data_IF_182304075056
#
_entry.id   IF_182304075056
#
_cell.length_a   1.000
_cell.length_b   1.000
_cell.length_c   1.000
_cell.angle_alpha   90.00
_cell.angle_beta   90.00
_cell.angle_gamma   90.00
#
_symmetry.space_group_name_H-M   'P 1'
#
loop_
_entity.id
_entity.type
_entity.pdbx_description
1 polymer ?
#
# COMPACT_ATOMS: atom_id res chain seq x y z
N UNK A 1 15.27 -19.87 39.28
CA UNK A 1 16.21 -19.71 38.42
C UNK A 1 16.75 -19.04 37.34
N UNK A 2 17.26 -18.04 37.48
CA UNK A 2 18.06 -17.12 35.99
C UNK A 2 18.53 -18.22 34.69
N UNK A 3 18.45 -18.51 33.93
CA UNK A 3 19.06 -18.97 32.82
C UNK A 3 20.30 -17.81 32.33
N UNK A 4 21.73 -18.29 32.60
CA UNK A 4 22.76 -17.31 31.88
C UNK A 4 22.40 -17.30 30.42
N UNK A 5 21.83 -15.98 30.01
CA UNK A 5 22.04 -15.56 28.04
C UNK A 5 23.66 -15.91 27.99
N UNK A 6 23.96 -17.07 27.50
CA UNK A 6 25.04 -17.03 26.62
C UNK A 6 25.41 -16.48 25.78
N UNK A 7 25.72 -15.10 25.90
CA UNK A 7 26.10 -14.57 24.53
C UNK A 7 27.16 -15.12 23.45
N UNK A 8 26.20 -15.63 22.37
CA UNK A 8 26.75 -16.22 21.58
C UNK A 8 27.59 -14.94 20.53
N UNK A 9 28.59 -14.42 20.88
CA UNK A 9 29.45 -13.95 19.89
C UNK A 9 29.73 -14.86 18.88
N UNK A 10 28.95 -15.30 17.88
CA UNK A 10 28.88 -16.04 16.31
C UNK A 10 28.95 -14.61 15.70
N UNK A 11 29.88 -14.61 14.58
CA UNK A 11 29.98 -13.62 13.43
C UNK A 11 28.90 -13.41 13.03
N UNK A 12 27.40 -12.33 13.35
CA UNK A 12 26.50 -12.34 12.73
C UNK A 12 27.07 -12.39 10.85
N UNK A 13 26.33 -13.57 10.23
CA UNK A 13 26.23 -13.89 8.78
C UNK A 13 25.19 -12.32 8.60
N UNK A 14 25.77 -11.21 7.47
CA UNK A 14 24.61 -10.35 7.07
C UNK A 14 23.52 -11.28 5.89
N UNK A 15 22.46 -10.72 5.95
CA UNK A 15 21.32 -11.40 5.21
C UNK A 15 21.61 -10.53 4.17
N UNK A 16 21.72 -11.26 3.39
CA UNK A 16 21.75 -10.99 1.62
C UNK A 16 20.86 -11.53 0.54
N UNK A 17 20.79 -10.82 -0.13
CA UNK A 17 19.35 -10.38 -0.77
C UNK A 17 18.50 -12.54 -1.00
N UNK A 18 19.67 -13.25 -1.31
CA UNK A 18 19.17 -14.63 -1.36
C UNK A 18 18.71 -15.10 0.06
N UNK A 19 18.64 -14.26 1.51
CA UNK A 19 18.47 -14.72 2.18
C UNK A 19 16.87 -14.32 2.19
N UNK A 20 16.83 -13.63 1.93
CA UNK A 20 15.36 -12.45 2.04
C UNK A 20 14.09 -13.16 2.21
N UNK A 21 13.71 -13.86 1.86
CA UNK A 21 12.47 -15.33 1.17
C UNK A 21 12.43 -15.84 3.03
N UNK A 22 13.21 -15.96 3.84
CA UNK A 22 13.57 -16.13 5.33
C UNK A 22 13.28 -15.13 6.48
N UNK A 23 12.65 -14.17 5.67
CA UNK A 23 12.67 -12.97 7.06
C UNK A 23 11.52 -12.13 6.09
N UNK A 24 10.32 -12.91 5.77
CA UNK A 24 9.07 -11.89 5.75
C UNK A 24 7.91 -11.47 6.51
N UNK A 25 8.69 -12.00 7.82
CA UNK A 25 7.89 -11.63 8.93
C UNK A 25 8.63 -10.08 9.26
N UNK A 26 9.41 -9.69 8.54
CA UNK A 26 10.08 -8.73 8.86
C UNK A 26 9.80 -7.33 8.04
N UNK A 27 9.61 -5.67 8.46
CA UNK A 27 9.62 -4.73 7.63
C UNK A 27 10.50 -4.60 6.58
N UNK A 28 11.77 -4.76 6.40
CA UNK A 28 12.68 -4.76 5.44
C UNK A 28 12.37 -5.73 4.00
N UNK A 29 12.12 -6.91 4.80
CA UNK A 29 11.69 -7.99 3.85
C UNK A 29 10.22 -7.51 3.32
N UNK A 30 9.57 -7.10 4.10
CA UNK A 30 7.99 -6.92 3.15
C UNK A 30 8.43 -5.54 2.08
N UNK A 31 9.05 -4.25 2.31
CA UNK A 31 9.71 -3.46 1.46
C UNK A 31 10.37 -4.26 0.34
N UNK A 32 11.17 -4.95 0.57
CA UNK A 32 12.03 -5.38 -0.63
C UNK A 32 11.31 -6.44 -1.36
N UNK A 33 10.34 -7.56 -1.02
CA UNK A 33 9.36 -7.94 -1.87
C UNK A 33 8.18 -7.25 -2.45
N UNK A 34 7.73 -5.42 -2.20
CA UNK A 34 7.25 -4.57 -2.62
C UNK A 34 7.69 -3.86 -3.98
N UNK A 35 9.13 -4.01 -3.30
CA UNK A 35 10.13 -3.41 -4.74
C UNK A 35 10.09 -4.11 -5.83
N UNK A 36 10.72 -5.43 -5.46
CA UNK A 36 11.01 -6.67 -6.54
C UNK A 36 9.74 -6.78 -7.56
N UNK A 37 8.62 -6.72 -6.39
CA UNK A 37 7.56 -7.06 -7.41
C UNK A 37 6.61 -5.93 -8.12
N UNK A 38 6.68 -4.59 -7.85
CA UNK A 38 6.36 -3.57 -8.67
C UNK A 38 7.22 -2.98 -9.68
N UNK A 39 8.74 -3.30 -9.24
CA UNK A 39 9.78 -3.13 -10.46
C UNK A 39 9.61 -4.25 -11.55
N UNK A 40 9.35 -5.50 -10.99
CA UNK A 40 10.27 -6.92 -12.11
C UNK A 40 8.84 -7.93 -12.21
N UNK A 41 7.65 -7.67 -11.48
CA UNK A 41 6.41 -8.85 -11.45
C UNK A 41 7.16 -9.85 -10.98
N UNK A 42 8.37 -10.71 -10.65
CA UNK A 42 8.30 -11.04 -9.63
C UNK A 42 8.45 -11.28 -8.28
N UNK A 43 7.84 -12.48 -8.19
CA UNK A 43 7.91 -12.51 -6.26
C UNK A 43 9.31 -13.12 -5.22
N UNK A 44 9.07 -13.02 -4.31
CA UNK A 44 10.60 -13.33 -3.95
C UNK A 44 10.95 -14.82 -3.65
N UNK A 45 9.93 -15.74 -3.87
CA UNK A 45 10.64 -17.61 -4.15
C UNK A 45 11.32 -17.61 -5.38
N UNK A 46 11.10 -16.60 -6.41
CA UNK A 46 11.94 -16.25 -7.54
C UNK A 46 13.20 -16.09 -7.36
N UNK A 47 13.35 -15.78 -6.36
CA UNK A 47 14.90 -15.13 -6.36
C UNK A 47 16.37 -15.80 -5.75
N UNK A 48 16.70 -16.47 -7.33
CA UNK A 48 18.12 -17.56 -6.82
C UNK A 48 19.10 -16.67 -7.72
N UNK A 49 20.32 -17.12 -7.73
CA UNK A 49 21.89 -16.84 -8.49
C UNK A 49 21.54 -16.97 -10.05
N UNK A 50 20.53 -17.51 -10.38
CA UNK A 50 20.45 -17.24 -11.66
C UNK A 50 19.07 -16.30 -12.16
N UNK A 51 18.33 -15.73 -11.33
CA UNK A 51 17.71 -14.48 -11.80
C UNK A 51 18.04 -13.60 -10.59
N UNK A 52 19.46 -13.31 -9.75
CA UNK A 52 19.20 -12.37 -8.88
C UNK A 52 19.48 -10.90 -10.37
N UNK A 53 20.99 -11.09 -11.26
CA UNK A 53 20.67 -10.19 -11.89
C UNK A 53 19.72 -9.22 -12.96
N UNK A 54 19.10 -10.12 -13.12
CA UNK A 54 17.64 -9.66 -13.94
C UNK A 54 16.64 -9.00 -13.02
N UNK A 55 16.62 -8.95 -11.84
CA UNK A 55 15.75 -8.76 -10.70
C UNK A 55 17.11 -7.13 -10.33
N UNK A 56 18.14 -7.32 -9.71
CA UNK A 56 18.68 -5.87 -9.54
C UNK A 56 18.43 -4.58 -11.21
N UNK A 57 19.25 -5.64 -11.56
CA UNK A 57 19.06 -4.33 -13.42
C UNK A 57 17.03 -4.12 -13.43
N UNK A 58 16.45 -4.67 -13.41
CA UNK A 58 14.77 -4.59 -13.95
C UNK A 58 14.78 -3.33 -12.49
N UNK A 59 14.97 -3.44 -10.95
CA UNK A 59 15.15 -2.76 -10.17
C UNK A 59 15.57 -1.52 -10.19
N UNK A 60 16.45 -1.23 -10.59
CA UNK A 60 17.99 -0.43 -11.22
C UNK A 60 17.02 0.18 -12.06
N UNK A 61 16.56 0.31 -13.04
CA UNK A 61 15.84 0.42 -14.22
C UNK A 61 14.87 1.28 -13.49
N UNK A 62 14.11 0.53 -12.90
CA UNK A 62 12.48 1.18 -12.35
C UNK A 62 12.81 2.12 -11.29
N UNK A 63 13.85 2.37 -10.73
CA UNK A 63 13.72 2.82 -9.59
C UNK A 63 14.77 4.25 -10.54
N UNK A 64 15.61 4.41 -11.34
CA UNK A 64 16.07 5.43 -11.73
C UNK A 64 14.76 5.61 -12.90
N UNK A 65 13.38 5.53 -12.91
CA UNK A 65 12.25 6.05 -13.78
C UNK A 65 11.46 6.55 -12.63
N UNK A 66 11.40 6.35 -11.30
CA UNK A 66 11.13 7.20 -9.95
C UNK A 66 12.00 8.38 -9.39
N UNK A 67 13.10 8.43 -9.74
CA UNK A 67 13.69 9.66 -9.58
C UNK A 67 13.21 10.96 -10.74
N UNK A 68 13.50 10.18 -11.90
CA UNK A 68 13.22 11.23 -12.76
C UNK A 68 11.40 11.66 -12.75
N UNK A 69 10.28 11.38 -12.43
CA UNK A 69 9.35 11.30 -12.46
C UNK A 69 8.93 12.03 -10.92
N UNK A 70 9.85 12.26 -9.99
CA UNK A 70 9.98 13.06 -8.65
C UNK A 70 10.29 14.19 -8.85
N UNK A 71 11.47 13.83 -9.89
CA UNK A 71 11.86 15.31 -10.50
C UNK A 71 11.35 16.41 -11.27
N UNK A 72 10.62 15.90 -11.89
CA UNK A 72 9.44 16.53 -13.20
C UNK A 72 8.53 17.46 -11.70
N UNK A 73 8.35 16.68 -10.79
CA UNK A 73 7.47 17.51 -9.96
C UNK A 73 7.95 17.90 -8.69
N UNK A 74 9.36 18.29 -8.70
CA UNK A 74 10.27 19.43 -8.17
C UNK A 74 10.55 18.89 -6.61
N UNK A 75 10.06 17.75 -6.60
CA UNK A 75 10.33 16.57 -5.49
C UNK A 75 12.07 16.27 -5.45
N UNK A 76 12.71 16.44 -4.27
CA UNK A 76 14.13 16.28 -4.28
C UNK A 76 13.95 14.60 -3.49
N UNK A 77 14.81 13.41 -4.77
CA UNK A 77 14.34 12.02 -3.75
C UNK A 77 15.77 11.66 -3.10
N UNK A 78 16.94 12.67 -3.53
CA UNK A 78 18.09 12.74 -2.61
C UNK A 78 17.76 12.77 -1.50
N UNK A 79 16.93 13.81 -0.84
CA UNK A 79 16.67 13.80 0.46
C UNK A 79 16.17 13.60 1.01
N UNK A 80 14.71 12.36 0.98
CA UNK A 80 14.12 12.22 1.78
C UNK A 80 14.24 10.52 2.10
N UNK A 81 14.03 10.23 3.11
CA UNK A 81 13.67 8.53 3.69
C UNK A 81 12.20 8.51 3.61
N UNK A 82 11.06 7.85 2.71
CA UNK A 82 10.38 7.65 2.77
C UNK A 82 9.52 6.82 4.32
N UNK A 83 10.35 6.24 5.22
CA UNK A 83 10.39 5.69 6.40
C UNK A 83 10.57 6.25 7.67
N UNK A 84 9.51 6.33 8.71
CA UNK A 84 10.24 7.74 9.69
C UNK A 84 11.66 6.65 10.36
N UNK A 85 12.27 7.81 10.60
CA UNK A 85 13.74 7.44 11.17
C UNK A 85 13.56 8.13 12.34
N UNK A 86 14.35 7.79 13.68
CA UNK A 86 14.97 8.39 14.67
C UNK A 86 15.89 9.11 14.45
N UNK A 87 15.84 10.75 15.09
CA UNK A 87 16.53 11.94 14.66
C UNK A 87 17.71 12.05 14.81
N UNK A 88 18.55 10.91 15.46
CA UNK A 88 19.66 10.36 15.60
C UNK A 88 20.21 9.03 14.88
N UNK A 89 19.45 8.61 14.01
CA UNK A 89 19.55 7.36 12.74
C UNK A 89 20.98 7.85 11.84
N UNK A 90 22.55 7.72 12.33
CA UNK A 90 23.12 8.46 11.41
C UNK A 90 23.19 7.41 9.71
N UNK A 91 22.26 6.60 9.32
CA UNK A 91 22.15 5.92 8.24
C UNK A 91 20.86 6.16 7.82
N UNK A 92 20.34 7.62 8.11
CA UNK A 92 19.28 8.65 7.40
C UNK A 92 20.00 9.22 6.00
N UNK A 93 20.96 8.78 6.24
CA UNK A 93 21.94 8.88 4.07
C UNK A 93 21.69 7.70 3.25
N UNK A 94 20.91 6.61 3.82
CA UNK A 94 20.41 6.08 2.51
C UNK A 94 18.81 6.10 1.91
N UNK A 95 18.91 7.31 1.05
CA UNK A 95 18.30 7.92 0.09
C UNK A 95 17.97 6.92 -1.35
N UNK A 96 16.86 7.43 -1.66
CA UNK A 96 16.48 7.01 -3.30
C UNK A 96 17.78 7.00 -3.65
N UNK A 97 18.00 7.94 -4.22
CA UNK A 97 19.38 8.41 -5.17
C UNK A 97 20.75 7.52 -4.67
N UNK A 98 20.77 6.87 -3.35
CA UNK A 98 22.15 6.38 -2.73
C UNK A 98 21.92 4.59 -2.83
N UNK A 99 20.17 4.63 -2.88
CA UNK A 99 19.79 3.34 -3.15
C UNK A 99 20.33 2.75 -4.47
N UNK A 100 20.13 3.87 -5.49
CA UNK A 100 19.89 3.58 -7.06
C UNK A 100 21.34 3.55 -6.98
N UNK A 101 22.35 3.99 -7.10
CA UNK A 101 23.72 4.06 -7.10
C UNK A 101 24.30 2.34 -6.58
N UNK A 102 24.09 1.86 -5.20
CA UNK A 102 24.12 0.71 -4.42
C UNK A 102 23.82 -0.63 -5.52
N UNK A 103 22.37 -0.72 -5.98
CA UNK A 103 22.18 -1.12 -6.84
C UNK A 103 22.47 -1.47 -8.21
N UNK A 104 23.27 -0.56 -8.76
CA UNK A 104 23.84 -0.06 -9.81
C UNK A 104 25.22 -1.01 -9.82
N UNK A 105 25.81 -0.47 -8.42
CA UNK A 105 27.49 -0.85 -8.62
C UNK A 105 27.28 -1.86 -8.13
N UNK A 106 25.88 -2.71 -7.84
CA UNK A 106 26.07 -4.35 -7.32
C UNK A 106 25.71 -5.06 -8.42
N UNK A 107 25.10 -4.59 -9.50
CA UNK A 107 24.98 -5.15 -10.62
C UNK A 107 26.59 -5.16 -11.40
N UNK A 108 27.49 -4.32 -11.19
CA UNK A 108 28.50 -4.61 -11.45
C UNK A 108 29.40 -5.52 -10.81
N UNK A 109 29.43 -6.38 -9.63
CA UNK A 109 29.69 -7.00 -8.74
C UNK A 109 30.74 -6.34 -8.16
N UNK A 110 30.65 -5.12 -7.62
CA UNK A 110 31.20 -3.94 -6.93
C UNK A 110 30.46 -5.14 -4.93
N UNK A 111 31.68 -5.21 -4.31
CA UNK A 111 31.07 -5.57 -3.14
C UNK A 111 30.82 -4.52 -2.45
N UNK A 112 29.58 -4.50 -1.70
CA UNK A 112 28.87 -3.26 -0.72
C UNK A 112 29.57 -3.89 0.83
N UNK A 113 29.38 -2.56 1.43
CA UNK A 113 29.59 -3.16 3.43
C UNK A 113 28.42 -3.60 3.56
N UNK A 114 28.21 -4.38 4.78
CA UNK A 114 27.11 -4.69 5.78
C UNK A 114 26.84 -3.68 6.77
N UNK A 115 25.43 -3.66 7.23
CA UNK A 115 24.82 -2.69 7.96
C UNK A 115 23.96 -3.15 8.68
N UNK A 116 23.76 -2.56 9.92
CA UNK A 116 23.07 -2.59 10.90
C UNK A 116 22.07 -1.97 10.81
N UNK A 117 20.52 -2.45 10.36
CA UNK A 117 19.68 -2.07 9.78
C UNK A 117 19.14 -0.71 10.90
N UNK A 118 18.24 0.30 10.23
CA UNK A 118 17.67 1.32 10.92
C UNK A 118 16.04 1.10 11.37
N UNK A 119 16.32 1.68 12.38
CA UNK A 119 15.30 1.14 13.63
C UNK A 119 13.70 0.85 13.25
N UNK A 120 13.36 1.36 11.84
CA UNK A 120 12.14 0.98 11.17
C UNK A 120 11.79 -0.04 10.66
N UNK A 121 12.88 -0.30 10.17
CA UNK A 121 13.31 -1.79 8.88
C UNK A 121 12.97 -2.99 9.46
N UNK A 122 14.14 -2.52 11.23
CA UNK A 122 14.19 -4.00 11.78
C UNK A 122 12.99 -4.85 12.63
N UNK A 123 11.81 -3.87 12.08
CA UNK A 123 11.15 -4.31 13.59
C UNK A 123 10.46 -5.34 12.72
N UNK A 124 9.83 -6.72 13.68
CA UNK A 124 9.18 -7.45 13.34
C UNK A 124 7.37 -7.23 12.63
N UNK A 125 6.46 -8.03 12.25
CA UNK A 125 5.21 -7.92 12.37
C UNK A 125 4.83 -8.41 13.70
N UNK A 126 4.94 -9.09 14.33
CA UNK A 126 4.67 -9.49 15.83
C UNK A 126 4.93 -8.61 16.70
N UNK A 127 5.80 -7.71 16.33
CA UNK A 127 6.43 -6.50 17.89
C UNK A 127 4.90 -6.29 17.99
N UNK A 128 3.99 -6.34 16.74
CA UNK A 128 2.44 -5.25 17.60
C UNK A 128 1.90 -6.39 18.49
N UNK A 129 1.85 -7.58 18.44
CA UNK A 129 1.26 -8.51 19.18
C UNK A 129 1.48 -8.28 20.54
N UNK A 130 2.84 -8.93 20.48
CA UNK A 130 3.90 -8.57 21.68
C UNK A 130 3.48 -6.92 22.45
N UNK A 131 3.30 -6.20 22.09
CA UNK A 131 3.28 -4.81 22.40
C UNK A 131 1.85 -4.57 23.22
N UNK A 132 0.94 -5.10 23.53
CA UNK A 132 -0.58 -5.72 23.60
C UNK A 132 -0.02 -6.82 24.91
N UNK A 133 0.48 -7.49 25.50
CA UNK A 133 1.03 -9.06 26.32
C UNK A 133 1.96 -8.47 27.31
N UNK A 134 2.01 -7.13 27.33
CA UNK A 134 2.71 -6.68 28.95
C UNK A 134 3.95 -6.84 28.92
N UNK A 135 4.89 -6.96 29.87
CA UNK A 135 5.97 -6.29 30.30
C UNK A 135 7.11 -7.39 30.05
N UNK A 136 7.19 -8.41 29.41
CA UNK A 136 8.28 -9.12 28.37
C UNK A 136 8.73 -8.69 27.26
N UNK A 137 9.25 -7.48 27.37
CA UNK A 137 9.66 -7.11 25.89
C UNK A 137 10.92 -7.62 25.14
N UNK A 138 10.77 -8.75 24.68
CA UNK A 138 12.01 -9.35 23.95
C UNK A 138 12.46 -8.74 23.28
N UNK A 139 14.38 -8.24 23.29
CA UNK A 139 14.93 -7.58 23.02
C UNK A 139 14.68 -7.31 21.44
N UNK A 140 14.58 -6.31 20.51
CA UNK A 140 14.61 -6.23 19.34
C UNK A 140 16.11 -7.29 19.02
N UNK A 141 16.06 -8.05 17.89
CA UNK A 141 16.88 -8.72 17.18
C UNK A 141 17.47 -7.47 16.07
N UNK A 142 18.96 -7.09 16.60
CA UNK A 142 19.44 -6.74 15.43
C UNK A 142 19.79 -7.17 14.50
N UNK A 143 19.25 -7.23 13.21
CA UNK A 143 20.49 -8.08 12.02
C UNK A 143 20.92 -6.67 11.07
N UNK A 144 22.36 -7.51 10.87
CA UNK A 144 23.28 -6.98 9.93
C UNK A 144 22.66 -7.51 8.61
N UNK A 145 22.49 -6.35 7.46
CA UNK A 145 22.02 -6.58 6.92
C UNK A 145 23.46 -6.26 5.57
N UNK A 146 23.29 -6.66 3.93
CA UNK A 146 24.02 -6.31 3.24
C UNK A 146 23.26 -4.98 2.74
N UNK A 147 24.61 -3.86 1.51
CA UNK A 147 23.65 -2.40 1.25
C UNK A 147 22.63 -2.79 0.24
N UNK A 148 22.69 -3.43 -0.46
CA UNK A 148 21.34 -3.93 -1.61
C UNK A 148 20.58 -4.42 -1.06
N UNK A 149 20.21 -5.18 0.10
CA UNK A 149 18.99 -5.79 0.83
C UNK A 149 18.33 -4.38 1.57
N UNK A 150 19.25 -3.32 1.80
CA UNK A 150 18.56 -1.53 2.48
C UNK A 150 18.39 -1.26 1.69
N UNK A 151 18.94 -1.21 -0.04
CA UNK A 151 18.71 -0.02 -1.18
C UNK A 151 17.12 -0.66 -1.45
N UNK A 152 16.93 -1.50 -1.32
CA UNK A 152 15.64 -2.60 -2.09
C UNK A 152 14.32 -2.20 -1.09
N UNK A 153 14.77 -1.89 0.38
CA UNK A 153 13.87 -1.76 1.37
C UNK A 153 13.00 -0.66 1.69
N UNK A 154 14.41 0.50 0.88
CA UNK A 154 14.16 2.26 0.52
C UNK A 154 13.34 2.05 -0.32
N UNK A 155 13.51 1.56 -1.54
CA UNK A 155 12.49 1.70 -3.04
C UNK A 155 11.56 1.20 -2.59
N UNK A 156 11.18 -0.15 -2.38
CA UNK A 156 10.04 -0.40 -1.62
C UNK A 156 9.47 0.27 -0.74
N UNK A 157 9.82 1.32 0.04
CA UNK A 157 9.50 2.39 1.03
C UNK A 157 8.82 3.50 0.43
N UNK A 158 9.27 3.88 -0.87
CA UNK A 158 9.03 4.67 -1.60
C UNK A 158 7.88 4.35 -2.40
N UNK A 159 7.84 3.23 -3.35
CA UNK A 159 6.89 2.63 -3.77
C UNK A 159 5.38 2.64 -2.80
N UNK A 160 5.46 2.02 -2.51
CA UNK A 160 4.30 2.03 -1.19
C UNK A 160 4.18 2.96 0.15
N UNK A 161 4.58 3.76 -0.09
CA UNK A 161 4.12 4.99 0.48
C UNK A 161 3.15 5.82 0.02
N UNK A 162 2.43 5.79 1.20
CA UNK A 162 0.72 6.32 0.76
C UNK A 162 0.69 7.61 1.56
N UNK A 163 0.84 7.88 3.08
CA UNK A 163 0.58 8.90 3.41
C UNK A 163 1.22 9.25 4.70
N UNK A 164 1.60 10.12 5.16
CA UNK A 164 2.03 10.68 7.00
C UNK A 164 1.38 11.83 7.33
N UNK A 165 0.76 11.45 8.17
CA UNK A 165 -0.01 12.28 9.09
C UNK A 165 0.15 12.29 10.62
N UNK A 166 0.32 13.41 11.18
CA UNK A 166 0.43 13.59 12.79
C UNK A 166 1.19 12.40 13.47
N UNK A 167 2.67 12.08 12.29
CA UNK A 167 3.51 11.14 12.85
C UNK A 167 3.16 9.49 12.41
N UNK A 168 1.60 9.58 12.14
CA UNK A 168 1.73 8.04 11.32
C UNK A 168 2.32 8.36 10.26
N UNK A 169 2.37 7.16 10.03
CA UNK A 169 2.47 6.66 8.35
C UNK A 169 2.47 5.49 8.04
N UNK A 170 1.75 5.49 6.53
CA UNK A 170 0.66 4.31 5.81
C UNK A 170 1.56 4.20 4.67
N UNK A 171 1.45 2.94 4.74
CA UNK A 171 2.47 2.04 3.40
C UNK A 171 1.51 0.81 3.02
N UNK A 172 1.37 0.98 1.76
CA UNK A 172 -0.07 0.38 1.19
C UNK A 172 0.37 -0.16 -0.58
N UNK A 173 0.54 -1.51 -0.44
CA UNK A 173 0.95 -1.86 -1.71
C UNK A 173 -0.31 -3.61 -2.38
N UNK A 174 -0.85 -3.08 -3.47
CA UNK A 174 -1.84 -3.80 -4.04
C UNK A 174 -0.61 -4.76 -4.57
N UNK A 175 -0.63 -6.38 -4.76
CA UNK A 175 -0.30 -7.96 -4.88
C UNK A 175 -1.65 -8.56 -5.74
N UNK A 176 -0.94 -8.82 -6.32
CA UNK A 176 -1.82 -9.92 -7.29
C UNK A 176 -1.39 -11.41 -7.57
N UNK A 177 -1.86 -12.56 -6.93
CA UNK A 177 -1.17 -13.78 -6.90
C UNK A 177 -2.12 -14.83 -7.38
N UNK A 178 -2.00 -15.57 -8.89
CA UNK A 178 -0.46 -15.62 -8.77
C UNK A 178 -0.10 -14.54 -10.03
N UNK A 179 1.26 -13.58 -10.15
CA UNK A 179 1.10 -13.05 -10.82
C UNK A 179 0.94 -13.27 -12.49
N UNK A 180 -0.39 -12.87 -13.07
CA UNK A 180 -1.03 -12.91 -13.92
C UNK A 180 -0.89 -11.97 -14.82
N UNK A 181 -0.74 -10.66 -14.68
CA UNK A 181 -1.15 -9.18 -14.94
C UNK A 181 -0.14 -8.80 -15.62
N UNK A 182 0.45 -8.29 -16.54
CA UNK A 182 1.50 -7.23 -16.94
C UNK A 182 1.90 -5.90 -15.39
N UNK A 183 3.18 -6.14 -15.58
CA UNK A 183 3.61 -5.03 -14.65
C UNK A 183 3.15 -3.34 -14.68
N UNK A 184 2.76 -2.92 -15.82
CA UNK A 184 2.32 -1.57 -15.90
C UNK A 184 1.16 -1.66 -15.28
N UNK A 185 -0.29 -2.55 -15.34
CA UNK A 185 -1.19 -2.48 -14.62
C UNK A 185 -1.37 -2.79 -13.19
N UNK A 186 -0.54 -3.74 -13.07
CA UNK A 186 0.04 -3.72 -11.00
C UNK A 186 0.41 -2.27 -10.88
N UNK A 187 1.54 -1.50 -11.89
CA UNK A 187 1.75 0.12 -11.38
C UNK A 187 0.80 0.60 -11.37
N UNK A 188 0.23 0.55 -12.15
CA UNK A 188 -1.24 1.64 -12.47
C UNK A 188 -1.87 1.30 -11.40
N UNK A 189 -2.41 0.56 -10.97
CA UNK A 189 -2.78 -0.23 -9.71
C UNK A 189 -2.78 0.61 -8.75
N UNK A 190 -1.57 0.15 -7.92
CA UNK A 190 -1.26 1.17 -6.64
C UNK A 190 -0.86 2.82 -6.83
N UNK A 191 -0.51 2.61 -8.07
CA UNK A 191 -0.55 4.25 -8.50
C UNK A 191 -2.15 5.17 -8.11
N UNK A 192 -2.88 4.57 -8.68
CA UNK A 192 -4.18 4.98 -8.38
C UNK A 192 -4.95 4.68 -7.10
N UNK A 193 -4.38 3.70 -6.34
CA UNK A 193 -4.88 3.71 -4.63
C UNK A 193 -4.18 4.30 -4.01
N UNK A 194 -2.79 4.59 -4.34
CA UNK A 194 -1.83 5.22 -3.06
C UNK A 194 -2.22 7.26 -3.33
N UNK A 195 -2.89 7.82 -4.45
CA UNK A 195 -3.78 9.28 -4.51
C UNK A 195 -4.88 8.80 -4.18
N UNK A 196 -5.65 7.87 -3.79
CA UNK A 196 -7.41 8.01 -3.29
C UNK A 196 -6.96 7.88 -1.80
N UNK A 197 -6.12 6.46 -1.41
CA UNK A 197 -5.45 6.78 0.17
C UNK A 197 -5.00 8.08 0.52
N UNK A 198 -4.22 8.49 0.18
CA UNK A 198 -3.70 10.08 0.28
C UNK A 198 -5.35 10.74 0.69
N UNK A 199 -6.05 11.13 -0.20
CA UNK A 199 -6.96 12.08 -0.63
C UNK A 199 -8.20 11.44 0.63
N UNK A 200 -8.37 10.10 1.07
CA UNK A 200 -9.25 9.64 1.86
C UNK A 200 -8.73 9.98 3.38
N UNK A 201 -7.35 9.70 4.03
CA UNK A 201 -6.52 10.31 5.00
C UNK A 201 -6.53 11.48 5.30
N UNK A 202 -5.92 12.27 4.13
CA UNK A 202 -6.05 13.58 4.85
C UNK A 202 -6.99 14.41 4.85
N UNK A 203 -8.60 13.86 4.68
CA UNK A 203 -10.00 14.47 4.99
C UNK A 203 -10.39 13.28 5.91
N UNK A 204 -9.51 12.16 7.06
CA UNK A 204 -9.61 11.70 7.64
C UNK A 204 -11.15 10.64 8.20
N UNK A 205 -10.86 9.86 6.66
CA UNK A 205 -11.81 8.76 5.97
C UNK A 205 -11.35 7.67 7.28
N UNK A 206 -12.35 6.79 6.82
CA UNK A 206 -12.05 5.11 7.40
C UNK A 206 -11.58 4.36 6.73
N UNK A 207 -10.54 3.35 7.26
CA UNK A 207 -9.80 2.27 6.63
C UNK A 207 -10.83 1.39 5.67
N UNK A 208 -12.34 0.98 6.54
CA UNK A 208 -13.55 0.92 4.97
C UNK A 208 -12.89 1.39 3.80
N UNK A 209 -13.34 2.67 4.02
CA UNK A 209 -13.08 3.83 2.67
C UNK A 209 -12.03 3.65 1.76
N UNK A 210 -10.65 3.26 2.68
CA UNK A 210 -9.42 3.46 2.08
C UNK A 210 -9.44 1.50 1.23
N UNK A 211 -10.01 0.47 1.69
CA UNK A 211 -10.03 -0.94 1.05
C UNK A 211 -11.27 -0.47 -0.42
N UNK A 212 -12.35 0.36 -0.15
CA UNK A 212 -13.50 0.34 -1.34
C UNK A 212 -12.33 1.10 -2.11
N UNK A 213 -11.27 2.09 -2.10
CA UNK A 213 -10.70 2.89 -2.78
C UNK A 213 -9.56 1.98 -3.59
N UNK A 214 -9.18 1.07 -3.22
CA UNK A 214 -8.12 -0.12 -3.59
C UNK A 214 -9.04 -0.84 -4.51
N UNK A 215 -10.27 -1.49 -3.95
CA UNK A 215 -10.60 -2.35 -4.74
C UNK A 215 -11.53 -1.52 -6.00
N UNK A 216 -11.60 -0.21 -5.96
CA UNK A 216 -12.06 0.75 -7.21
C UNK A 216 -11.01 0.75 -7.92
N UNK A 217 -9.84 1.14 -7.42
CA UNK A 217 -8.13 1.20 -8.28
C UNK A 217 -8.07 -0.20 -9.07
N UNK A 218 -8.21 -1.46 -8.43
CA UNK A 218 -8.25 -2.63 -8.62
C UNK A 218 -9.03 -2.72 -10.05
N UNK A 219 -9.90 -2.76 -9.48
CA UNK A 219 -11.23 -2.93 -10.85
C UNK A 219 -11.34 -1.68 -12.14
N UNK A 220 -10.72 -0.51 -11.90
CA UNK A 220 -10.66 0.40 -12.92
C UNK A 220 -9.45 -0.22 -13.83
N UNK A 221 -8.10 -0.41 -12.94
CA UNK A 221 -6.53 -1.22 -14.25
C UNK A 221 -7.04 -2.25 -14.87
N UNK A 222 -7.94 -3.15 -14.33
CA UNK A 222 -8.20 -4.88 -14.75
C UNK A 222 -9.23 -4.72 -15.58
N UNK A 223 -10.09 -3.78 -15.71
CA UNK A 223 -11.53 -3.47 -16.27
C UNK A 223 -11.35 -4.27 -17.64
N UNK A 224 -11.14 -4.61 -18.46
CA UNK A 224 -11.30 -5.61 -19.81
C UNK A 224 -10.43 -6.69 -19.59
N UNK A 225 -9.67 -7.30 -18.32
CA UNK A 225 -8.56 -8.34 -18.21
C UNK A 225 -9.68 -8.83 -16.67
N UNK A 226 -10.80 -8.56 -16.50
CA UNK A 226 -11.58 -8.79 -15.10
C UNK A 226 -12.49 -10.24 -15.58
N UNK A 227 -12.44 -10.61 -16.84
CA UNK A 227 -12.86 -12.13 -17.11
C UNK A 227 -11.82 -13.23 -17.24
N UNK A 228 -10.88 -13.08 -17.37
CA UNK A 228 -9.48 -13.79 -17.40
C UNK A 228 -8.86 -14.04 -15.77
N UNK A 229 -8.80 -12.75 -14.98
CA UNK A 229 -8.53 -12.74 -13.79
C UNK A 229 -9.60 -13.68 -12.71
N UNK A 230 -11.02 -13.99 -13.13
CA UNK A 230 -11.82 -14.36 -12.10
C UNK A 230 -11.85 -15.66 -12.85
N UNK A 231 -11.41 -16.48 -13.88
CA UNK A 231 -11.07 -17.75 -14.46
C UNK A 231 -9.75 -18.20 -13.42
N UNK A 232 -8.91 -17.11 -13.75
CA UNK A 232 -7.42 -17.93 -12.93
C UNK A 232 -7.51 -18.15 -11.56
N UNK A 233 -8.43 -18.21 -10.85
CA UNK A 233 -8.30 -18.21 -9.44
C UNK A 233 -7.30 -17.10 -9.12
N UNK A 234 -7.29 -15.85 -9.41
CA UNK A 234 -6.52 -15.17 -9.70
C UNK A 234 -6.99 -13.92 -7.74
N UNK A 235 -6.21 -13.42 -7.24
CA UNK A 235 -6.35 -12.56 -5.67
C UNK A 235 -6.23 -11.59 -5.92
N UNK A 236 -6.48 -10.52 -5.57
CA UNK A 236 -6.01 -9.13 -5.17
C UNK A 236 -6.01 -8.93 -4.05
N UNK A 237 -4.16 -8.72 -3.43
CA UNK A 237 -3.69 -8.63 -2.13
C UNK A 237 -3.79 -7.15 -1.94
N UNK A 238 -4.48 -6.47 -0.83
CA UNK A 238 -4.10 -5.39 -0.53
C UNK A 238 -3.52 -5.37 1.20
N UNK A 239 -2.52 -5.16 0.97
CA UNK A 239 -1.42 -5.20 1.97
C UNK A 239 -1.03 -3.65 2.78
N UNK A 240 -0.94 -3.27 4.09
CA UNK A 240 -1.14 -2.30 4.77
C UNK A 240 -0.02 -2.22 6.21
N UNK A 241 0.73 -1.43 6.14
CA UNK A 241 1.48 -1.20 7.36
C UNK A 241 1.49 -0.17 7.69
N UNK A 242 1.05 0.28 8.91
CA UNK A 242 0.30 1.01 9.62
C UNK A 242 2.22 1.70 10.35
N UNK A 243 2.92 2.56 10.35
CA UNK A 243 3.76 2.77 11.57
C UNK A 243 3.65 4.39 12.26
N UNK A 244 3.97 4.26 13.33
CA UNK A 244 4.02 5.81 14.26
C UNK A 244 5.44 6.15 14.78
N UNK A 245 5.67 7.85 14.83
CA UNK A 245 6.77 7.71 15.25
C UNK A 245 6.45 8.75 16.63
N UNK A 246 6.89 8.41 17.25
CA UNK A 246 6.78 8.99 18.86
C UNK A 246 8.06 9.45 19.65
N UNK A 247 8.07 10.63 19.63
CA UNK A 247 9.95 11.32 19.98
C UNK A 247 11.25 10.59 19.19
N UNK A 248 11.76 9.94 19.68
CA UNK A 248 12.58 9.07 19.21
C UNK A 248 12.15 7.64 19.06
N UNK A 249 11.03 6.90 18.71
CA UNK A 249 11.02 5.59 18.46
C UNK A 249 9.93 5.89 17.86
N UNK A 250 9.81 4.55 17.06
CA UNK A 250 9.43 4.31 15.97
C UNK A 250 8.91 2.21 16.10
N UNK A 251 7.28 2.24 15.70
CA UNK A 251 6.60 0.93 16.53
C UNK A 251 5.57 1.11 14.97
N UNK A 252 5.60 -0.35 14.95
CA UNK A 252 4.59 -0.73 14.13
C UNK A 252 2.71 -0.57 15.03
N UNK A 253 1.98 0.12 14.25
CA UNK A 253 0.74 0.69 14.46
C UNK A 253 -0.55 -0.84 13.67
N UNK A 254 0.01 -1.28 12.99
CA UNK A 254 -0.71 -2.45 12.68
C UNK A 254 -0.11 -2.86 11.32
N UNK A 255 -0.29 -4.30 10.39
CA UNK A 255 -0.02 -5.20 9.38
C UNK A 255 -1.55 -5.45 8.84
N UNK A 256 -1.66 -5.75 8.03
CA UNK A 256 -3.16 -6.01 7.29
C UNK A 256 -2.76 -6.57 5.94
N UNK A 257 -3.23 -7.87 5.65
CA UNK A 257 -3.29 -8.26 4.25
C UNK A 257 -4.79 -8.64 3.84
N UNK A 258 -5.39 -8.16 2.76
CA UNK A 258 -7.00 -8.50 2.91
C UNK A 258 -7.07 -8.39 1.14
N UNK A 259 -7.55 -9.94 1.15
CA UNK A 259 -8.10 -9.80 -0.62
C UNK A 259 -9.17 -9.01 -0.98
N UNK A 260 -9.21 -8.43 -1.58
CA UNK A 260 -10.22 -7.37 -2.14
C UNK A 260 -10.84 -7.88 -3.36
N UNK A 261 -10.60 -8.53 -4.04
CA UNK A 261 -10.89 -9.24 -5.18
C UNK A 261 -12.88 -9.76 -5.22
N UNK A 262 -13.13 -9.52 -4.46
CA UNK A 262 -14.68 -9.92 -4.42
C UNK A 262 -14.98 -8.57 -4.26
N UNK A 263 -14.74 -7.59 -3.65
CA UNK A 263 -14.87 -6.06 -3.59
C UNK A 263 -15.47 -5.76 -5.32
N UNK A 264 -13.61 -6.21 -5.37
CA UNK A 264 -13.46 -5.84 -6.86
C UNK A 264 -14.95 -6.16 -8.10
N UNK A 265 -15.36 -7.42 -7.51
CA UNK A 265 -16.28 -8.52 -8.65
C UNK A 265 -17.59 -7.36 -8.90
N UNK A 266 -18.00 -7.36 -7.00
CA UNK A 266 -18.92 -6.40 -6.66
C UNK A 266 -19.08 -5.38 -7.55
N UNK A 267 -18.00 -4.32 -7.38
CA UNK A 267 -18.04 -3.25 -7.74
C UNK A 267 -18.16 -3.08 -9.67
N UNK A 268 -17.56 -4.32 -10.11
CA UNK A 268 -17.37 -4.03 -11.18
C UNK A 268 -19.07 -4.95 -11.74
N UNK A 269 -19.49 -5.47 -11.35
CA UNK A 269 -21.22 -5.96 -11.39
C UNK A 269 -22.37 -4.88 -11.54
N UNK A 270 -22.17 -3.99 -10.65
CA UNK A 270 -22.81 -2.72 -10.08
C UNK A 270 -22.31 -1.39 -11.00
N UNK A 271 -21.33 -1.81 -11.73
CA UNK A 271 -21.03 -0.94 -12.86
C UNK A 271 -20.60 0.49 -12.37
N UNK A 272 -20.80 0.69 -10.84
CA UNK A 272 -19.87 1.84 -10.30
C UNK A 272 -18.68 2.28 -9.77
N UNK A 273 -17.98 1.49 -10.58
CA UNK A 273 -15.94 1.58 -10.56
C UNK A 273 -16.10 3.47 -10.61
N UNK A 274 -16.68 4.08 -12.11
CA UNK A 274 -16.26 5.59 -12.16
C UNK A 274 -16.78 6.47 -11.17
N UNK A 275 -17.91 6.12 -10.41
CA UNK A 275 -18.72 6.84 -9.82
C UNK A 275 -17.84 6.68 -8.19
N UNK A 276 -17.53 5.81 -8.11
CA UNK A 276 -16.89 5.55 -6.59
C UNK A 276 -15.33 6.31 -6.53
N UNK A 277 -14.71 6.49 -8.45
CA UNK A 277 -13.79 6.82 -8.10
C UNK A 277 -13.29 8.40 -8.20
N UNK A 278 -14.74 8.86 -8.89
CA UNK A 278 -14.85 10.56 -9.35
C UNK A 278 -15.12 10.94 -7.36
N UNK A 279 -16.29 10.05 -6.35
CA UNK A 279 -15.95 10.71 -5.38
C UNK A 279 -14.88 10.53 -4.32
N UNK A 280 -14.41 9.06 -4.35
CA UNK A 280 -13.14 9.09 -3.33
C UNK A 280 -11.73 9.68 -3.71
N UNK A 281 -11.79 10.11 -4.99
CA UNK A 281 -10.46 10.99 -5.52
C UNK A 281 -10.88 12.25 -5.32
N UNK A 282 -12.22 12.58 -4.78
CA UNK A 282 -12.38 14.54 -4.37
C UNK A 282 -13.40 13.75 -3.14
N UNK A 283 -12.80 13.21 -2.02
CA UNK A 283 -13.27 12.75 -0.90
C UNK A 283 -13.56 13.93 0.12
N UNK A 284 -14.95 13.86 0.73
CA UNK A 284 -15.27 15.42 1.19
C UNK A 284 -14.41 15.44 2.02
N UNK A 285 -14.24 17.21 2.20
CA UNK A 285 -14.05 17.82 3.44
C UNK A 285 -14.10 17.82 4.82
N UNK A 286 -13.69 17.78 5.99
CA UNK A 286 -14.98 17.24 7.17
C UNK A 286 -15.96 18.60 7.95
N UNK A 287 -16.12 19.13 6.75
CA UNK A 287 -17.32 20.22 7.09
C UNK A 287 -18.40 19.89 5.87
N UNK A 288 -18.44 18.61 4.75
CA UNK A 288 -19.62 18.06 4.20
C UNK A 288 -19.96 16.13 5.02
N UNK A 289 -20.51 16.86 6.13
CA UNK A 289 -20.76 15.72 6.73
C UNK A 289 -21.53 14.84 6.25
N UNK A 290 -22.91 15.31 5.80
CA UNK A 290 -23.94 14.17 4.90
C UNK A 290 -23.51 13.19 3.91
N UNK A 291 -22.42 13.87 2.95
CA UNK A 291 -21.91 13.71 1.78
C UNK A 291 -20.66 12.58 2.40
N UNK A 292 -19.61 12.97 3.37
CA UNK A 292 -18.87 11.72 4.15
C UNK A 292 -20.01 10.65 4.50
N UNK A 293 -20.36 11.29 5.39
CA UNK A 293 -21.42 9.79 5.87
C UNK A 293 -22.15 9.08 5.22
N UNK A 294 -22.35 9.47 3.72
CA UNK A 294 -22.71 8.76 2.61
C UNK A 294 -21.54 7.47 2.11
N UNK A 295 -20.53 8.17 1.97
CA UNK A 295 -19.40 7.43 1.25
C UNK A 295 -18.85 5.98 2.15
N UNK A 296 -19.11 6.92 3.75
CA UNK A 296 -18.67 6.33 4.76
C UNK A 296 -19.13 4.50 5.04
N UNK A 297 -21.10 4.99 4.40
CA UNK A 297 -22.47 4.19 4.60
C UNK A 297 -22.00 3.16 2.91
N UNK A 298 -21.46 3.70 2.08
CA UNK A 298 -21.09 2.93 0.70
C UNK A 298 -19.98 2.09 1.34
N UNK A 299 -18.89 2.36 1.76
CA UNK A 299 -17.87 1.81 2.26
C UNK A 299 -18.24 0.45 3.04
N UNK A 300 -18.85 0.44 4.05
CA UNK A 300 -19.44 -0.38 5.60
C UNK A 300 -20.43 -1.34 4.10
N UNK A 301 -21.19 -0.61 3.94
CA UNK A 301 -22.71 -1.63 3.09
C UNK A 301 -22.18 -2.70 1.78
N UNK A 302 -21.16 -1.76 1.10
CA UNK A 302 -20.57 -2.91 0.08
C UNK A 302 -19.65 -3.94 0.62
N UNK A 303 -18.85 -3.95 1.95
CA UNK A 303 -17.75 -4.58 2.72
C UNK A 303 -19.10 -6.03 2.77
N UNK A 304 -20.01 -5.73 4.37
CA UNK A 304 -21.36 -6.26 4.30
C UNK A 304 -21.95 -7.07 3.23
N UNK A 305 -22.49 -6.35 2.31
CA UNK A 305 -22.78 -6.94 1.62
C UNK A 305 -21.79 -8.54 0.82
N UNK A 306 -20.26 -7.66 0.61
CA UNK A 306 -19.56 -8.82 -0.16
C UNK A 306 -19.65 -10.50 0.97
N UNK A 307 -19.33 -9.81 2.58
CA UNK A 307 -19.24 -10.84 3.38
C UNK A 307 -20.80 -11.89 3.91
N UNK A 308 -21.81 -10.79 3.69
CA UNK A 308 -23.12 -11.78 4.13
C UNK A 308 -24.13 -11.85 2.64
N UNK A 309 -24.13 -11.21 1.37
CA UNK A 309 -24.69 -11.09 0.48
C UNK A 309 -26.48 -10.83 0.88
N UNK A 310 -26.88 -10.34 1.91
CA UNK A 310 -28.00 -9.94 2.32
C UNK A 310 -28.35 -8.44 1.32
N UNK A 311 -29.70 -8.78 0.21
CA UNK A 311 -29.73 -7.23 -0.33
C UNK A 311 -30.08 -6.14 0.51
N UNK A 312 -30.50 -6.06 1.66
CA UNK A 312 -30.80 -5.18 2.88
C UNK A 312 -29.57 -4.06 2.58
N UNK A 313 -28.12 -4.64 2.33
CA UNK A 313 -26.83 -3.65 2.70
C UNK A 313 -26.77 -3.01 1.52
N UNK A 314 -27.42 -3.03 0.18
CA UNK A 314 -27.78 -2.20 -1.26
C UNK A 314 -28.75 -1.48 -0.98
N UNK A 315 -29.90 -1.88 -0.36
CA UNK A 315 -31.07 -1.38 -0.13
C UNK A 315 -30.70 0.37 0.69
N UNK A 316 -30.11 0.14 1.61
CA UNK A 316 -29.27 1.11 2.51
C UNK A 316 -28.74 2.15 1.81
N UNK A 317 -27.69 1.90 0.97
CA UNK A 317 -26.69 2.63 -0.20
C UNK A 317 -27.86 3.02 -0.84
N UNK A 318 -29.11 3.07 -1.99
CA UNK A 318 -30.03 3.48 -2.19
C UNK A 318 -30.96 4.26 -1.97
N UNK A 319 -31.32 3.90 -0.12
CA UNK A 319 -32.27 4.39 0.03
C UNK A 319 -31.46 6.56 0.68
N UNK A 320 -30.62 6.09 1.19
CA UNK A 320 -29.45 7.54 1.31
C UNK A 320 -29.72 8.49 0.30
N UNK A 321 -29.34 8.03 -1.10
CA UNK A 321 -29.62 8.67 -1.87
C UNK A 321 -30.53 9.32 -2.21
N UNK A 322 -32.03 9.17 -1.62
CA UNK A 322 -33.01 10.26 -1.68
C UNK A 322 -33.35 11.25 -0.62
N UNK A 323 -31.87 10.95 -0.37
CA UNK A 323 -31.73 12.80 1.04
C UNK A 323 -31.78 13.84 0.48
N UNK A 324 -32.26 14.64 0.81
CA UNK A 324 -32.26 16.40 0.30
C UNK A 324 -30.99 16.93 0.42
N UNK A 325 -30.63 16.35 1.81
CA UNK A 325 -29.23 17.31 2.24
C UNK A 325 -28.23 16.44 1.83
N UNK A 326 -28.17 15.43 1.67
CA UNK A 326 -26.71 14.98 0.66
C UNK A 326 -27.20 15.25 -0.96
N UNK A 327 -28.29 15.37 -1.02
CA UNK A 327 -28.55 15.90 -2.69
C UNK A 327 -27.80 17.21 -2.71
N UNK A 328 -28.28 17.98 -1.83
CA UNK A 328 -27.82 19.48 -1.74
C UNK A 328 -26.05 19.87 -1.17
N UNK A 329 -25.92 18.82 -0.30
CA UNK A 329 -24.39 18.77 -0.72
C UNK A 329 -23.23 18.30 -1.47
N UNK A 330 -23.88 17.41 -1.92
CA UNK A 330 -23.44 16.34 -3.55
C UNK A 330 -23.21 16.99 -4.65
N UNK A 331 -24.25 17.85 -4.80
CA UNK A 331 -24.50 19.18 -5.35
C UNK A 331 -23.24 20.29 -5.74
N UNK A 332 -23.28 20.89 -4.63
CA UNK A 332 -21.98 21.95 -4.56
C UNK A 332 -20.80 21.19 -4.53
N UNK A 333 -20.77 19.92 -4.04
CA UNK A 333 -19.32 19.53 -3.90
C UNK A 333 -18.75 18.97 -5.38
N UNK A 334 -19.72 18.39 -6.09
CA UNK A 334 -19.20 17.34 -7.61
C UNK A 334 -20.17 18.06 -8.66
N UNK A 335 -19.20 19.55 -8.45
CA UNK A 335 -19.96 20.78 -9.88
C UNK A 335 -18.89 20.13 -10.90
N UNK A 336 -19.24 19.90 -12.01
CA UNK A 336 -19.15 19.74 -13.54
C UNK A 336 -18.10 21.44 -13.46
N UNK A 337 -16.92 21.23 -13.77
CA UNK A 337 -16.14 22.44 -14.34
C UNK A 337 -15.38 22.48 -15.76
N UNK A 338 -16.41 23.45 -16.59
CA UNK A 338 -15.90 22.90 -18.08
C UNK A 338 -15.92 21.68 -19.15
N UNK A 339 -17.31 21.50 -18.52
CA UNK A 339 -18.35 19.97 -19.02
C UNK A 339 -17.07 18.86 -18.75
N UNK A 340 -16.11 18.96 -17.74
CA UNK A 340 -15.19 17.68 -17.72
C UNK A 340 -15.64 17.56 -16.54
N UNK A 341 -15.68 16.18 -16.12
CA UNK A 341 -15.74 14.88 -14.69
C UNK A 341 -17.26 14.67 -14.63
N UNK A 342 -17.60 13.70 -13.48
CA UNK A 342 -18.47 13.25 -13.20
C UNK A 342 -19.55 14.46 -11.71
N UNK A 343 -20.95 14.70 -12.82
CA UNK A 343 -21.32 16.01 -11.74
C UNK A 343 -22.16 15.07 -10.66
N UNK A 344 -22.98 15.54 -10.04
CA UNK A 344 -23.44 14.81 -8.59
C UNK A 344 -24.77 14.00 -9.32
N UNK A 345 -25.36 14.07 -10.26
CA UNK A 345 -26.38 14.20 -11.02
C UNK A 345 -26.03 12.78 -11.51
N UNK A 346 -24.94 12.55 -12.27
CA UNK A 346 -24.45 11.07 -12.70
C UNK A 346 -23.96 10.23 -12.17
N UNK A 347 -23.02 10.93 -11.19
CA UNK A 347 -22.80 9.62 -9.71
C UNK A 347 -23.91 8.68 -9.39
N UNK A 348 -25.59 9.73 -9.21
CA UNK A 348 -26.57 9.17 -8.24
C UNK A 348 -27.17 8.18 -9.19
N UNK A 349 -27.19 8.56 -10.67
CA UNK A 349 -27.63 7.50 -11.54
C UNK A 349 -26.74 6.57 -11.90
N UNK A 350 -25.49 6.38 -11.87
CA UNK A 350 -24.63 5.22 -11.64
C UNK A 350 -24.87 4.38 -10.65
N UNK A 351 -25.04 4.72 -9.35
CA UNK A 351 -25.47 3.97 -7.97
C UNK A 351 -26.61 3.25 -8.31
N UNK A 352 -27.35 3.65 -8.77
CA UNK A 352 -28.84 2.51 -9.52
C UNK A 352 -28.96 1.57 -9.78
N UNK A 353 -27.57 1.49 -10.70
CA UNK A 353 -27.46 0.33 -10.92
C UNK A 353 -27.32 -0.60 -9.97
N UNK A 354 -26.67 -0.16 -8.87
CA UNK A 354 -26.83 -1.85 -7.71
C UNK A 354 -27.88 -2.39 -7.22
N UNK A 355 -29.37 -1.64 -8.05
CA UNK A 355 -30.69 -2.55 -7.33
C UNK A 355 -30.49 -3.74 -8.91
N UNK A 356 -29.11 -4.09 -9.89
CA UNK A 356 -29.21 -5.00 -10.62
C UNK A 356 -28.12 -6.27 -9.71
N UNK A 357 -27.59 -6.12 -8.83
CA UNK A 357 -26.81 -6.49 -7.18
C UNK A 357 -27.93 -7.37 -6.71
N UNK A 358 -29.24 -7.41 -6.98
CA UNK A 358 -30.14 -8.16 -5.74
C UNK A 358 -31.02 -8.62 -6.29
N UNK A 359 -31.29 -8.13 -7.92
CA UNK A 359 -32.18 -8.90 -8.68
C UNK A 359 -31.15 -9.97 -9.27
#
# INVERSE_FOLDING_TARGET
>A
MPRASTRRTGVRKAISLLDLPLYRDYIFAFFSEAAIKLCTGKDLDELNQQTLNDIIVGVGNCIGEEIEKLRTRNIDPCNEVPVPTTKNDPRNKMNLCHAHKVLVDFSMGVKHESFVLPSAFSLEFTEFTRSFMGSGKLKREVFVVDEEVLALAVLGSYLTYSYAIGGEYGYIYIDVVPYILALERVRKMNSIAGRLIYTIQKNEGSINTILLGIATAARLSIKEFIKDVVKSDCHVIANFLRMTRTGTKVMVKGFDSIDVIQLVKIIGRGGIAGALYGMLARYPKPNFTSLRRFIEMISINLIKFQSFRKPQYIYEILRYLTSDELNREGAQWYVKKDGKGLGWSDIVNRFSNLSRLVS
#
